data_IF_378701466115
#
_entry.id   IF_378701466115
#
_cell.length_a   1.000
_cell.length_b   1.000
_cell.length_c   1.000
_cell.angle_alpha   90.00
_cell.angle_beta   90.00
_cell.angle_gamma   90.00
#
_symmetry.space_group_name_H-M   'P 1'
#
loop_
_entity.id
_entity.type
_entity.pdbx_description
1 polymer ?
#
# COMPACT_ATOMS: atom_id res chain seq x y z
N UNK A 1 68.76 -29.51 19.75
CA UNK A 1 68.22 -28.52 20.65
C UNK A 1 67.40 -27.11 19.66
N UNK A 2 66.19 -26.74 19.42
CA UNK A 2 64.83 -26.97 20.02
C UNK A 2 63.76 -27.27 19.11
N UNK A 3 62.93 -28.30 19.76
CA UNK A 3 61.85 -28.33 19.31
C UNK A 3 60.18 -27.48 19.30
N UNK A 4 60.06 -26.95 18.40
CA UNK A 4 58.93 -26.28 18.71
C UNK A 4 57.63 -26.74 18.56
N UNK A 5 56.96 -26.60 19.72
CA UNK A 5 55.35 -27.18 19.89
C UNK A 5 54.49 -26.54 19.71
N UNK A 6 53.51 -26.21 18.67
CA UNK A 6 52.77 -25.25 18.14
C UNK A 6 51.71 -25.60 19.58
N UNK A 7 51.21 -24.99 20.25
CA UNK A 7 49.83 -25.08 21.13
C UNK A 7 48.95 -24.41 20.52
N UNK A 8 47.67 -25.25 19.95
CA UNK A 8 46.11 -24.35 19.88
C UNK A 8 45.69 -24.11 21.03
N UNK A 9 44.85 -22.69 21.02
CA UNK A 9 43.92 -22.26 21.92
C UNK A 9 42.89 -23.38 22.08
N UNK A 10 41.81 -23.70 22.83
CA UNK A 10 40.99 -24.21 23.41
C UNK A 10 39.71 -23.11 23.12
N UNK A 11 38.91 -23.27 22.02
CA UNK A 11 37.67 -21.84 21.93
C UNK A 11 36.40 -22.77 22.47
N UNK A 12 36.90 -21.67 23.83
CA UNK A 12 35.45 -21.75 24.85
C UNK A 12 34.14 -21.63 24.70
N UNK A 13 32.87 -22.63 24.42
CA UNK A 13 31.85 -22.12 23.63
C UNK A 13 30.83 -21.44 25.25
N UNK A 14 30.62 -20.31 24.57
CA UNK A 14 29.91 -19.77 25.70
C UNK A 14 28.01 -20.03 25.46
N UNK A 15 27.70 -21.39 25.69
CA UNK A 15 26.13 -20.91 25.57
C UNK A 15 25.41 -20.31 26.05
N UNK A 16 25.00 -18.87 25.49
CA UNK A 16 24.06 -17.67 26.02
C UNK A 16 22.40 -18.24 26.18
N UNK A 17 21.72 -18.62 27.16
CA UNK A 17 20.20 -19.00 27.14
C UNK A 17 19.09 -17.71 27.36
N UNK A 18 18.65 -17.57 25.78
CA UNK A 18 17.63 -16.37 25.91
C UNK A 18 16.49 -16.82 26.41
N UNK A 19 15.90 -15.85 27.26
CA UNK A 19 15.36 -16.00 27.94
C UNK A 19 13.73 -15.26 27.12
N UNK A 20 12.96 -16.00 26.60
CA UNK A 20 11.79 -15.30 25.67
C UNK A 20 10.78 -14.71 26.82
N UNK A 21 10.74 -13.22 27.19
CA UNK A 21 9.23 -12.88 27.93
C UNK A 21 8.30 -12.68 27.20
N UNK A 22 7.30 -13.33 27.35
CA UNK A 22 5.84 -13.08 26.57
C UNK A 22 5.55 -12.04 27.11
N UNK A 23 4.76 -10.99 26.81
CA UNK A 23 4.37 -9.78 27.20
C UNK A 23 2.98 -10.04 26.36
N UNK A 24 1.57 -10.40 27.76
CA UNK A 24 0.46 -10.39 26.84
C UNK A 24 0.15 -9.35 27.36
N UNK A 25 -0.41 -8.57 26.42
CA UNK A 25 -1.54 -7.30 25.84
C UNK A 25 -3.08 -7.66 26.45
N UNK A 26 -3.78 -7.41 27.45
CA UNK A 26 -4.67 -7.90 27.87
C UNK A 26 -5.43 -5.91 27.03
N UNK A 27 -6.50 -6.73 26.00
CA UNK A 27 -7.35 -5.74 25.11
C UNK A 27 -8.42 -5.59 25.39
N UNK A 28 -8.73 -4.34 26.97
CA UNK A 28 -9.63 -3.86 27.52
C UNK A 28 -10.85 -3.88 26.51
N UNK A 29 -12.38 -4.41 26.54
CA UNK A 29 -12.92 -4.36 25.20
C UNK A 29 -14.24 -3.45 26.53
N UNK A 30 -14.38 -2.20 25.37
CA UNK A 30 -15.36 -1.21 25.67
C UNK A 30 -16.45 -1.52 25.30
N UNK A 31 -17.66 -1.70 26.16
CA UNK A 31 -18.70 -2.23 25.50
C UNK A 31 -19.66 -0.86 25.69
N UNK A 32 -20.05 -0.18 24.64
CA UNK A 32 -20.69 1.03 24.33
C UNK A 32 -22.21 0.13 24.06
N UNK A 33 -22.88 0.54 25.39
CA UNK A 33 -24.26 0.58 25.13
C UNK A 33 -25.35 1.57 24.42
N UNK A 34 -25.56 0.86 23.00
CA UNK A 34 -26.57 1.87 22.66
C UNK A 34 -27.98 2.09 22.78
N UNK A 35 -28.44 2.91 23.50
CA UNK A 35 -30.23 2.59 23.95
C UNK A 35 -30.84 2.79 22.56
N UNK A 36 -31.36 1.15 22.36
CA UNK A 36 -32.93 1.43 20.81
C UNK A 36 -34.06 1.88 21.45
N UNK A 37 -34.25 3.41 20.78
CA UNK A 37 -35.44 3.92 20.63
C UNK A 37 -36.21 3.47 19.74
N UNK A 38 -37.82 2.93 20.14
CA UNK A 38 -38.38 2.52 19.33
C UNK A 38 -39.47 3.56 18.46
N UNK A 39 -39.93 2.95 17.46
CA UNK A 39 -40.70 4.01 16.28
C UNK A 39 -41.72 4.82 16.81
N UNK A 40 -41.45 5.49 15.97
CA UNK A 40 -43.30 7.03 16.07
C UNK A 40 -43.11 6.82 14.82
N UNK A 41 -44.33 6.67 13.93
CA UNK A 41 -44.86 6.39 13.03
C UNK A 41 -45.93 7.80 12.64
N UNK A 42 -45.13 9.23 11.68
CA UNK A 42 -46.03 10.40 11.72
C UNK A 42 -46.10 10.52 10.06
N UNK A 43 -47.56 9.85 9.70
CA UNK A 43 -47.06 10.43 7.85
C UNK A 43 -46.78 11.98 7.54
N UNK A 44 -46.16 11.79 6.39
CA UNK A 44 -45.84 13.31 5.60
C UNK A 44 -44.35 13.67 5.94
N UNK A 45 -44.00 14.84 4.79
CA UNK A 45 -44.66 14.44 3.46
C UNK A 45 -43.24 14.01 2.74
N UNK A 46 -43.42 13.81 1.32
CA UNK A 46 -42.84 13.17 0.53
C UNK A 46 -41.31 13.17 0.81
N UNK A 47 -40.42 12.26 1.03
CA UNK A 47 -39.10 12.12 1.58
C UNK A 47 -37.97 12.92 0.48
N UNK A 48 -37.70 14.42 0.39
CA UNK A 48 -36.38 14.47 -0.52
C UNK A 48 -35.18 13.67 0.53
N UNK A 49 -34.71 12.78 -0.19
CA UNK A 49 -33.83 11.71 0.26
C UNK A 49 -32.84 12.56 0.13
N UNK A 50 -32.35 12.65 1.32
CA UNK A 50 -30.46 13.67 1.44
C UNK A 50 -29.85 12.99 0.49
N UNK A 51 -29.80 13.20 -0.92
CA UNK A 51 -28.77 12.45 -2.02
C UNK A 51 -27.08 12.86 -1.57
N UNK A 52 -26.65 13.93 -1.00
CA UNK A 52 -25.45 14.30 -0.17
C UNK A 52 -24.45 13.71 -0.19
N UNK A 53 -25.59 12.41 0.50
CA UNK A 53 -24.26 11.40 1.22
C UNK A 53 -24.16 9.54 0.19
N UNK A 54 -25.23 10.23 -1.02
CA UNK A 54 -24.79 8.76 -2.14
C UNK A 54 -24.21 8.95 -2.95
N UNK A 55 -23.80 8.27 -3.71
CA UNK A 55 -22.61 7.94 -4.77
C UNK A 55 -22.91 6.41 -5.58
N UNK A 56 -21.91 6.78 -6.61
CA UNK A 56 -21.86 5.42 -7.44
C UNK A 56 -23.11 5.29 -8.78
N UNK A 57 -22.95 5.01 -9.41
CA UNK A 57 -23.62 4.29 -10.96
C UNK A 57 -25.24 4.95 -10.83
N UNK A 58 -25.58 4.76 -10.03
CA UNK A 58 -27.25 4.39 -9.54
C UNK A 58 -27.50 5.65 -8.87
N UNK A 59 -26.86 6.58 -8.96
CA UNK A 59 -26.84 7.82 -8.39
C UNK A 59 -26.01 8.94 -8.84
N UNK A 60 -26.80 9.10 -10.04
CA UNK A 60 -26.34 9.88 -11.37
C UNK A 60 -24.29 10.23 -11.39
N UNK A 61 -24.09 8.77 -11.01
CA UNK A 61 -22.53 8.72 -11.57
C UNK A 61 -22.00 9.30 -10.27
N UNK A 62 -22.40 9.87 -8.84
CA UNK A 62 -21.95 10.79 -8.18
C UNK A 62 -20.05 10.23 -7.49
N UNK A 63 -19.33 10.86 -7.41
CA UNK A 63 -18.94 10.66 -6.40
C UNK A 63 -18.36 11.22 -4.90
N UNK A 64 -17.84 10.58 -4.15
CA UNK A 64 -17.97 10.87 -3.27
C UNK A 64 -16.73 12.24 -2.65
N UNK A 65 -16.90 12.79 -1.59
CA UNK A 65 -15.72 13.31 -1.23
C UNK A 65 -14.59 13.33 -1.52
N UNK A 66 -13.20 14.25 -1.48
CA UNK A 66 -11.51 14.07 -1.34
C UNK A 66 -11.46 12.65 -0.09
N UNK A 67 -10.90 11.63 0.31
CA UNK A 67 -10.66 10.88 0.80
C UNK A 67 -11.93 9.82 1.51
N UNK A 68 -12.92 10.02 0.98
CA UNK A 68 -14.08 8.89 1.13
C UNK A 68 -14.73 8.22 0.56
N UNK A 69 -14.98 7.03 0.46
CA UNK A 69 -15.19 5.45 -0.11
C UNK A 69 -16.60 5.61 -0.56
N UNK A 70 -16.46 5.07 -1.76
CA UNK A 70 -18.33 4.45 -2.35
C UNK A 70 -18.60 3.27 -1.88
N UNK A 71 -18.93 3.13 -0.55
CA UNK A 71 -19.77 1.43 -0.46
C UNK A 71 -20.56 1.20 -1.35
N UNK A 72 -20.34 -0.15 -1.57
CA UNK A 72 -20.81 -1.31 -2.01
C UNK A 72 -22.10 -0.95 -2.28
N UNK A 73 -23.22 -0.31 -1.16
CA UNK A 73 -24.70 0.36 -1.60
C UNK A 73 -24.66 1.35 -2.03
N UNK A 74 -23.44 2.32 -2.45
CA UNK A 74 -23.42 3.42 -2.72
C UNK A 74 -24.10 4.29 -1.99
N UNK A 75 -23.37 4.63 -0.86
CA UNK A 75 -22.96 5.74 -0.05
C UNK A 75 -21.17 5.83 0.36
N UNK A 76 -21.38 7.18 0.48
CA UNK A 76 -20.07 8.04 0.83
C UNK A 76 -20.06 7.75 2.92
N UNK A 77 -18.74 7.26 3.00
CA UNK A 77 -17.76 7.44 4.02
C UNK A 77 -16.52 6.86 4.48
N UNK A 78 -15.98 7.00 5.26
CA UNK A 78 -15.20 6.31 6.02
C UNK A 78 -14.75 4.99 6.83
N UNK A 79 -13.84 4.43 6.99
CA UNK A 79 -13.75 3.06 7.58
C UNK A 79 -14.47 1.63 6.39
N UNK A 80 -14.06 0.77 7.28
CA UNK A 80 -14.23 -0.45 6.60
C UNK A 80 -15.68 -1.09 5.95
N UNK A 81 -16.60 -0.52 6.22
CA UNK A 81 -18.22 -0.26 5.91
C UNK A 81 -18.54 0.11 4.29
N UNK A 82 -17.84 1.34 4.46
CA UNK A 82 -17.59 1.83 3.25
C UNK A 82 -16.76 1.60 1.70
N UNK A 83 -15.21 1.35 2.52
CA UNK A 83 -13.98 1.11 2.11
C UNK A 83 -13.72 -0.29 1.59
N UNK A 84 -14.16 -1.58 2.21
CA UNK A 84 -14.03 -2.65 2.31
C UNK A 84 -14.55 -3.07 1.04
N UNK A 85 -14.95 -4.53 0.95
CA UNK A 85 -15.12 -5.34 -0.27
C UNK A 85 -16.09 -4.73 -0.80
N UNK A 86 -16.59 -4.49 -1.75
CA UNK A 86 -17.29 -4.04 -3.05
C UNK A 86 -17.17 -2.36 -3.19
N UNK A 87 -16.51 -1.58 -2.39
CA UNK A 87 -16.52 -0.47 -2.54
C UNK A 87 -16.71 -0.03 -4.01
N UNK A 88 -16.90 1.04 -4.69
CA UNK A 88 -17.02 1.11 -6.09
C UNK A 88 -15.68 2.17 -6.13
N UNK A 89 -14.82 2.11 -6.96
CA UNK A 89 -13.15 2.81 -7.04
C UNK A 89 -13.81 3.57 -7.84
N UNK A 90 -14.45 3.55 -8.38
CA UNK A 90 -14.54 4.87 -9.40
C UNK A 90 -15.44 5.72 -9.14
N UNK A 91 -15.89 5.87 -7.80
CA UNK A 91 -16.44 6.79 -7.27
C UNK A 91 -16.34 7.21 -5.61
N UNK A 92 -14.72 6.79 -4.77
CA UNK A 92 -14.60 6.94 -4.01
C UNK A 92 -12.99 5.78 -3.45
N UNK A 93 -12.95 6.10 -2.22
CA UNK A 93 -11.50 5.78 -2.24
C UNK A 93 -11.61 4.45 -1.34
N UNK A 94 -11.36 3.34 -2.80
CA UNK A 94 -11.78 2.07 -1.97
C UNK A 94 -10.50 1.04 -1.15
N UNK A 95 -9.24 1.43 -0.60
CA UNK A 95 -8.48 1.12 -0.58
C UNK A 95 -8.09 1.02 1.47
N UNK A 96 -9.27 0.87 2.23
CA UNK A 96 -9.15 1.22 3.84
C UNK A 96 -8.90 -0.16 4.20
N UNK A 97 -7.30 -0.37 4.64
CA UNK A 97 -6.91 -1.61 4.81
C UNK A 97 -5.48 -1.59 3.47
N UNK A 98 -5.47 -0.39 2.76
CA UNK A 98 -3.96 -0.28 1.98
C UNK A 98 -4.36 -1.70 1.10
N UNK A 99 -5.36 -1.96 0.37
CA UNK A 99 -5.54 -2.77 -0.36
C UNK A 99 -4.99 -1.80 -1.91
N UNK A 100 -4.58 -2.50 -2.77
CA UNK A 100 -4.49 -1.97 -4.27
C UNK A 100 -4.77 -3.29 -5.47
N UNK A 101 -5.01 -3.30 -6.60
CA UNK A 101 -4.86 -4.81 -7.58
C UNK A 101 -6.09 -3.72 -8.68
N UNK A 102 -6.07 -5.19 -9.35
CA UNK A 102 -6.91 -4.76 -10.14
C UNK A 102 -9.17 -4.51 -10.09
N UNK A 103 -8.80 -5.25 -8.30
CA UNK A 103 -10.54 -5.55 -7.73
C UNK A 103 -10.13 -3.78 -7.04
N UNK A 104 -9.00 -3.62 -6.32
CA UNK A 104 -9.10 -2.48 -5.64
C UNK A 104 -8.84 -1.22 -5.89
N UNK A 105 -8.03 -0.63 -7.04
CA UNK A 105 -7.81 0.20 -7.55
C UNK A 105 -6.14 0.36 -7.23
N UNK A 106 -5.85 1.83 -7.89
CA UNK A 106 -4.52 2.35 -7.41
C UNK A 106 -3.93 2.39 -5.79
N UNK A 107 -3.14 2.67 -5.22
CA UNK A 107 -2.53 2.83 -4.39
C UNK A 107 -2.80 4.78 -4.14
N UNK A 108 -2.66 5.17 -3.28
CA UNK A 108 -3.48 6.61 -2.65
C UNK A 108 -2.29 7.72 -2.87
N UNK A 109 -1.46 7.32 -2.24
CA UNK A 109 0.00 8.37 -2.08
C UNK A 109 0.56 8.06 -3.88
N UNK A 110 0.67 8.82 -4.56
CA UNK A 110 1.66 8.87 -5.68
C UNK A 110 2.84 7.81 -5.46
N UNK A 111 3.42 7.82 -4.39
CA UNK A 111 4.72 7.33 -3.94
C UNK A 111 4.58 5.66 -3.70
N UNK A 112 3.53 5.56 -3.18
CA UNK A 112 3.12 4.06 -3.30
C UNK A 112 3.10 2.97 -3.99
N UNK A 113 3.74 2.06 -3.65
CA UNK A 113 3.82 0.63 -4.62
C UNK A 113 3.02 -0.21 -4.00
N UNK A 114 1.81 -0.95 -5.19
CA UNK A 114 1.20 -1.83 -5.27
C UNK A 114 2.08 -3.20 -4.79
N UNK A 115 2.38 -4.12 -4.30
CA UNK A 115 2.97 -5.16 -3.95
C UNK A 115 1.98 -6.48 -4.64
N UNK A 116 3.02 -7.80 -5.38
CA UNK A 116 2.64 -8.76 -5.81
C UNK A 116 1.48 -9.32 -4.98
N UNK A 117 1.19 -8.69 -3.76
CA UNK A 117 -0.01 -9.16 -2.67
C UNK A 117 -1.48 -8.01 -2.56
N UNK A 118 -1.50 -7.55 -3.25
CA UNK A 118 -1.95 -6.17 -3.55
C UNK A 118 -2.33 -5.47 -2.23
N UNK A 119 -0.80 -5.03 -1.59
CA UNK A 119 -1.04 -4.32 -0.53
C UNK A 119 -0.21 -2.68 -0.99
N UNK A 120 -0.34 -1.99 -0.49
CA UNK A 120 0.02 -0.69 -0.74
C UNK A 120 1.13 0.01 0.43
N UNK A 121 2.46 0.08 -0.16
CA UNK A 121 3.77 0.29 1.32
C UNK A 121 4.70 1.22 0.33
N UNK A 122 5.29 2.01 0.87
CA UNK A 122 6.94 2.02 0.77
C UNK A 122 8.10 1.75 0.78
N UNK A 123 7.64 0.87 0.92
CA UNK A 123 8.99 -0.51 1.76
C UNK A 123 9.36 -1.33 0.75
N UNK A 124 10.46 -1.53 0.39
CA UNK A 124 11.36 -2.18 -0.81
C UNK A 124 10.61 -3.51 -0.80
N UNK A 125 10.34 -4.09 -0.09
CA UNK A 125 9.78 -5.94 -0.35
C UNK A 125 8.56 -5.41 -1.32
N UNK A 126 7.34 -4.21 -0.69
CA UNK A 126 6.62 -4.04 -2.09
C UNK A 126 6.50 -3.25 -3.02
N UNK A 127 7.74 -2.45 -3.24
CA UNK A 127 7.90 -1.56 -4.74
C UNK A 127 9.19 -2.45 -5.13
N UNK A 128 9.49 -3.22 -5.33
CA UNK A 128 10.30 -4.39 -5.59
C UNK A 128 9.71 -5.25 -6.97
N UNK A 129 10.49 -5.62 -7.67
CA UNK A 129 10.29 -6.72 -9.41
C UNK A 129 9.29 -7.14 -9.31
N UNK A 130 8.36 -7.23 -8.59
CA UNK A 130 7.12 -8.10 -8.25
C UNK A 130 5.40 -7.16 -8.07
N UNK A 131 5.99 -5.77 -8.01
CA UNK A 131 4.82 -4.62 -7.65
C UNK A 131 4.30 -4.81 -8.90
N UNK A 132 2.79 -4.48 -8.63
CA UNK A 132 1.28 -4.30 -9.72
C UNK A 132 2.04 -2.83 -9.91
N UNK A 133 2.90 -2.86 -11.26
CA UNK A 133 3.23 -1.52 -11.66
C UNK A 133 1.93 -0.48 -12.44
N UNK A 134 0.21 -0.94 -12.72
CA UNK A 134 -0.46 -0.74 -13.04
C UNK A 134 -1.14 -0.15 -12.01
N UNK A 135 -1.07 -0.34 -10.45
CA UNK A 135 -1.96 -0.25 -9.31
C UNK A 135 -1.13 0.66 -8.48
N UNK A 136 0.47 0.67 -8.74
CA UNK A 136 1.31 1.59 -7.81
C UNK A 136 2.46 1.63 -8.65
N UNK A 137 3.37 3.18 -7.53
CA UNK A 137 5.03 3.16 -8.11
C UNK A 137 5.49 1.37 -8.20
N UNK A 138 6.70 1.65 -8.82
CA UNK A 138 7.32 -0.08 -8.68
C UNK A 138 8.64 0.53 -9.21
N UNK A 139 9.69 0.07 -8.39
CA UNK A 139 11.29 0.09 -8.18
C UNK A 139 12.11 -1.07 -8.79
N UNK A 140 13.11 -0.79 -9.51
CA UNK A 140 13.60 -1.85 -9.99
C UNK A 140 14.75 -2.40 -8.83
N UNK A 141 15.13 -3.53 -8.81
CA UNK A 141 15.71 -4.28 -7.69
C UNK A 141 17.18 -4.64 -8.07
N UNK A 142 18.25 -4.10 -8.05
CA UNK A 142 19.88 -4.38 -8.36
C UNK A 142 19.98 -3.15 -9.54
N UNK A 143 19.78 -1.95 -9.10
CA UNK A 143 20.01 -0.95 -10.19
C UNK A 143 19.49 -1.32 -11.58
N UNK A 144 18.23 -2.22 -11.89
CA UNK A 144 17.84 -2.47 -12.80
C UNK A 144 16.55 -1.26 -13.35
N UNK A 145 16.45 -1.41 -14.26
CA UNK A 145 15.03 -0.32 -14.16
C UNK A 145 14.21 -0.76 -15.65
N UNK A 146 13.33 -0.28 -16.02
CA UNK A 146 12.29 -0.57 -17.47
C UNK A 146 10.82 -1.62 -17.11
N UNK A 147 10.26 -1.99 -17.91
CA UNK A 147 8.99 -2.16 -18.14
C UNK A 147 8.66 -3.68 -17.13
N UNK A 148 9.76 -4.68 -16.68
CA UNK A 148 9.66 -5.76 -15.95
C UNK A 148 10.62 -5.26 -14.49
N UNK A 149 10.84 -4.24 -14.15
CA UNK A 149 11.90 -3.84 -13.02
C UNK A 149 11.28 -2.59 -12.66
N UNK A 150 10.45 -1.68 -13.44
CA UNK A 150 9.72 -0.21 -12.82
C UNK A 150 11.05 0.60 -12.73
N UNK A 151 10.48 1.47 -11.83
CA UNK A 151 11.13 3.12 -11.61
C UNK A 151 12.49 2.67 -11.17
N UNK A 152 13.79 3.76 -11.41
CA UNK A 152 14.92 3.88 -10.51
C UNK A 152 14.24 4.42 -8.90
N UNK A 153 14.70 4.59 -7.72
CA UNK A 153 15.23 4.92 -6.92
C UNK A 153 15.59 6.26 -6.72
N UNK A 154 15.48 7.09 -6.01
CA UNK A 154 16.23 8.24 -5.64
C UNK A 154 16.33 9.09 -6.52
N UNK A 155 15.14 8.84 -7.42
CA UNK A 155 14.88 10.03 -8.69
C UNK A 155 16.07 9.64 -9.50
N UNK A 156 16.82 8.49 -9.86
CA UNK A 156 18.06 8.62 -10.79
C UNK A 156 17.15 8.13 -12.47
N UNK A 157 18.04 8.14 -13.13
CA UNK A 157 17.99 7.74 -14.55
C UNK A 157 18.29 6.55 -15.35
N UNK A 158 16.83 6.05 -15.87
CA UNK A 158 16.91 5.17 -16.51
C UNK A 158 17.25 4.52 -17.67
N UNK A 159 18.85 4.53 -17.88
CA UNK A 159 19.85 4.15 -19.22
C UNK A 159 18.70 3.40 -20.52
N UNK A 160 19.03 3.46 -21.10
CA UNK A 160 18.64 2.77 -22.73
C UNK A 160 18.27 1.17 -22.52
N UNK A 161 19.76 1.05 -21.45
CA UNK A 161 19.98 -0.54 -21.32
C UNK A 161 19.07 -1.21 -19.97
N UNK A 162 18.28 -0.50 -19.44
CA UNK A 162 17.88 -0.92 -18.49
C UNK A 162 18.46 -1.17 -16.76
N UNK A 163 19.30 0.08 -16.84
CA UNK A 163 19.55 0.47 -15.22
C UNK A 163 19.84 2.16 -14.80
N UNK A 164 19.50 2.18 -14.24
CA UNK A 164 19.89 2.93 -12.73
C UNK A 164 20.99 3.64 -12.58
N UNK A 165 21.23 4.96 -13.06
CA UNK A 165 21.68 5.80 -12.33
C UNK A 165 22.20 7.13 -12.80
N UNK A 166 23.03 8.30 -12.54
CA UNK A 166 23.27 9.67 -12.66
C UNK A 166 23.84 10.32 -13.61
N UNK A 167 24.76 9.18 -14.25
CA UNK A 167 25.71 9.72 -15.53
C UNK A 167 25.02 9.83 -16.26
N UNK A 168 25.60 10.53 -17.30
CA UNK A 168 25.42 11.21 -18.93
C UNK A 168 24.84 10.27 -19.85
N UNK A 169 25.50 8.80 -19.30
CA UNK A 169 25.33 7.50 -20.02
C UNK A 169 23.66 7.46 -20.17
N UNK A 170 23.15 7.73 -18.53
CA UNK A 170 21.93 7.04 -18.25
C UNK A 170 20.93 8.17 -18.26
N UNK A 171 21.25 9.43 -18.18
CA UNK A 171 20.20 10.39 -18.04
C UNK A 171 20.36 11.18 -19.36
N UNK A 172 20.91 10.76 -20.61
CA UNK A 172 21.24 11.39 -21.62
C UNK A 172 20.64 10.45 -22.66
N UNK A 173 21.06 10.87 -23.68
CA UNK A 173 20.42 9.89 -25.25
C UNK A 173 19.85 8.39 -24.98
N UNK A 174 18.82 8.34 -25.07
CA UNK A 174 18.10 6.77 -24.77
C UNK A 174 17.26 6.33 -23.54
N UNK A 175 17.63 7.53 -22.44
CA UNK A 175 17.25 7.48 -21.28
C UNK A 175 15.64 7.37 -21.32
N UNK A 176 15.12 6.33 -20.08
CA UNK A 176 13.74 5.95 -20.64
C UNK A 176 12.77 6.39 -19.62
N UNK A 177 11.96 7.86 -19.94
CA UNK A 177 11.39 8.50 -18.97
C UNK A 177 9.83 8.01 -18.31
N UNK A 178 9.55 6.92 -18.91
CA UNK A 178 8.98 6.47 -18.09
C UNK A 178 8.69 5.33 -16.63
N UNK A 179 10.57 5.24 -16.68
CA UNK A 179 11.53 4.68 -15.67
C UNK A 179 12.61 5.40 -14.91
N UNK A 180 12.58 6.35 -14.73
CA UNK A 180 13.71 7.21 -14.49
C UNK A 180 13.62 8.56 -14.90
N UNK A 181 14.32 10.19 -14.15
CA UNK A 181 14.17 11.17 -14.25
C UNK A 181 15.35 11.88 -15.56
N UNK A 182 14.88 11.79 -16.65
CA UNK A 182 15.81 12.08 -17.91
C UNK A 182 15.65 13.38 -17.97
N UNK A 183 17.24 13.84 -18.50
CA UNK A 183 17.49 15.06 -18.63
C UNK A 183 17.84 15.44 -20.30
#
# INVERSE_FOLDING_TARGET
MWKLTTSFPRKIITTTRTTTTTTTTTTTTTTTTTNTTTNTTTKSPSPTINTSYRCGKDFNNKSCSKGECCSKYGYCGTGSKYCGTGCQASYGRCNDGGRCGADYGKCLNDKQCCSQYGYCDISDAHCGSKCQSEFGLCYGSHDKCGEQYGRCKDDKCCSKWGYCGTSDKHCKNGCQPKYGLCK
#
